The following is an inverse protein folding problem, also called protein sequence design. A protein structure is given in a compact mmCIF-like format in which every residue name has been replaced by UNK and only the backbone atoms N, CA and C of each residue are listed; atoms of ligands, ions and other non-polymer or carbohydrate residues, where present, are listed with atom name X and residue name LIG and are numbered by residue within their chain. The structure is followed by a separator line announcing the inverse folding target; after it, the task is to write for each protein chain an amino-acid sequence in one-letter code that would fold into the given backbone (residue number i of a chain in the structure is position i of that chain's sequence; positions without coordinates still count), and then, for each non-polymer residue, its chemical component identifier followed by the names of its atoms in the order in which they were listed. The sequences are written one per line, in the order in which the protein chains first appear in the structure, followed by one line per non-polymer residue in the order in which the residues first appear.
data_IF_385838109199
#
_entry.id   IF_385838109199
#
_cell.length_a   1.000
_cell.length_b   1.000
_cell.length_c   1.000
_cell.angle_alpha   90.00
_cell.angle_beta   90.00
_cell.angle_gamma   90.00
#
_symmetry.space_group_name_H-M   'P 1'
#
loop_
_entity.id
_entity.type
_entity.pdbx_description
1 polymer ?
#
# COMPACT_ATOMS: atom_id res chain seq x y z
N UNK A 1 18.33 0.48 7.95
CA UNK A 1 18.83 -0.68 7.09
C UNK A 1 18.05 0.17 5.22
N UNK A 2 16.60 0.15 5.27
CA UNK A 2 16.20 0.15 4.28
C UNK A 2 16.29 1.70 3.35
N UNK A 3 16.35 2.76 4.32
CA UNK A 3 16.63 3.69 3.38
C UNK A 3 17.97 4.07 2.61
N UNK A 4 19.05 3.30 3.37
CA UNK A 4 20.51 2.78 3.14
C UNK A 4 20.21 2.34 1.52
N UNK A 5 19.69 1.32 1.61
CA UNK A 5 19.27 0.66 -0.15
C UNK A 5 18.82 1.52 -1.11
N UNK A 6 17.89 2.34 -0.78
CA UNK A 6 17.48 3.21 -1.51
C UNK A 6 18.23 4.96 -2.00
N UNK A 7 19.14 5.28 -0.68
CA UNK A 7 20.19 6.41 -1.00
C UNK A 7 21.61 5.45 -1.58
N UNK A 8 21.58 4.29 -1.99
CA UNK A 8 22.75 3.74 -2.75
C UNK A 8 22.70 3.71 -4.07
N UNK A 9 20.85 3.58 -4.28
CA UNK A 9 20.75 3.94 -5.96
C UNK A 9 20.40 5.60 -6.21
N UNK A 10 21.10 6.51 -5.39
CA UNK A 10 20.72 7.87 -5.65
C UNK A 10 20.42 8.83 -6.85
N UNK A 11 21.14 8.14 -7.94
CA UNK A 11 20.55 8.34 -8.96
C UNK A 11 19.39 8.20 -10.05
N UNK A 12 18.80 7.12 -9.29
CA UNK A 12 17.58 6.47 -9.99
C UNK A 12 16.48 7.38 -8.82
N UNK A 13 16.83 7.34 -8.03
CA UNK A 13 15.88 8.55 -6.80
C UNK A 13 16.21 9.91 -7.34
N UNK A 14 17.19 10.33 -7.67
CA UNK A 14 17.01 11.83 -8.24
C UNK A 14 16.86 11.78 -9.60
N UNK A 15 16.66 11.57 -10.50
CA UNK A 15 15.92 11.37 -11.54
C UNK A 15 14.52 10.90 -11.46
N UNK A 16 14.18 9.85 -10.98
CA UNK A 16 12.62 9.78 -10.09
C UNK A 16 12.00 10.89 -9.88
N UNK A 17 12.85 11.31 -8.71
CA UNK A 17 12.08 12.80 -7.82
C UNK A 17 11.85 13.84 -8.81
N UNK A 18 12.78 14.00 -9.93
CA UNK A 18 12.68 15.37 -10.65
C UNK A 18 11.88 15.40 -11.53
N UNK A 19 11.28 13.88 -12.11
CA UNK A 19 10.49 13.77 -13.41
C UNK A 19 9.11 13.93 -12.66
N UNK A 20 8.99 13.33 -11.39
CA UNK A 20 7.95 13.45 -10.35
C UNK A 20 7.76 14.99 -10.20
N UNK A 21 8.44 15.54 -9.96
CA UNK A 21 8.29 17.49 -9.30
C UNK A 21 8.16 17.70 -10.29
N UNK A 22 8.56 17.68 -11.68
CA UNK A 22 8.36 18.56 -12.85
C UNK A 22 6.85 17.90 -13.28
N UNK A 23 6.44 16.81 -12.94
CA UNK A 23 5.29 16.17 -14.03
C UNK A 23 3.70 16.96 -12.92
N UNK A 24 4.18 16.81 -11.66
CA UNK A 24 3.40 17.52 -9.96
C UNK A 24 3.56 19.10 -10.27
N UNK A 25 4.74 19.77 -11.03
CA UNK A 25 4.34 21.19 -11.36
C UNK A 25 3.77 21.52 -12.95
N UNK A 26 3.83 20.57 -13.91
CA UNK A 26 3.11 20.98 -14.83
C UNK A 26 1.44 20.62 -15.11
N UNK A 27 1.20 19.91 -13.70
CA UNK A 27 -0.09 19.58 -13.65
C UNK A 27 -1.23 20.69 -12.65
N UNK A 28 0.00 21.04 -12.26
CA UNK A 28 -0.32 22.56 -11.09
C UNK A 28 -0.58 23.70 -12.12
N UNK A 29 0.65 24.03 -12.84
CA UNK A 29 0.08 24.85 -14.18
C UNK A 29 -0.68 25.03 -14.56
N UNK A 30 -0.91 23.28 -15.50
CA UNK A 30 -2.36 23.25 -16.36
C UNK A 30 -3.58 23.58 -15.64
N UNK A 31 -3.61 23.29 -14.01
CA UNK A 31 -4.95 23.18 -13.20
C UNK A 31 -5.01 25.34 -13.07
N UNK A 32 -4.05 26.20 -13.25
CA UNK A 32 -3.73 27.71 -13.04
C UNK A 32 -4.84 28.17 -14.18
N UNK A 33 -4.25 27.53 -15.28
CA UNK A 33 -4.97 28.09 -16.86
C UNK A 33 -6.15 27.72 -17.35
N UNK A 34 -6.64 26.61 -17.04
CA UNK A 34 -8.16 26.37 -16.64
C UNK A 34 -8.72 27.82 -16.13
N UNK A 35 -8.51 28.50 -15.45
CA UNK A 35 -9.18 29.85 -15.48
C UNK A 35 -9.72 30.91 -16.73
N UNK A 36 -8.82 30.58 -17.65
CA UNK A 36 -8.43 31.46 -18.59
C UNK A 36 -9.39 31.14 -19.80
N UNK A 37 -10.10 29.85 -19.43
CA UNK A 37 -10.66 29.07 -20.91
C UNK A 37 -12.24 29.55 -19.87
N UNK A 38 -12.41 29.89 -18.66
CA UNK A 38 -13.43 30.36 -18.13
C UNK A 38 -13.67 31.86 -18.63
N UNK A 39 -12.51 32.80 -18.34
CA UNK A 39 -12.44 34.00 -18.54
C UNK A 39 -12.87 34.36 -20.04
N UNK A 40 -12.24 33.42 -20.89
CA UNK A 40 -12.55 33.67 -22.29
C UNK A 40 -14.19 33.09 -22.77
N UNK A 41 -14.47 32.50 -22.05
CA UNK A 41 -16.27 31.97 -22.33
C UNK A 41 -17.22 33.15 -22.16
N UNK A 42 -16.84 33.79 -20.60
CA UNK A 42 -17.72 34.57 -20.11
C UNK A 42 -17.51 36.02 -21.10
N UNK A 43 -16.57 36.28 -21.69
CA UNK A 43 -16.04 37.37 -22.92
C UNK A 43 -16.93 36.98 -24.34
N UNK A 44 -17.53 35.95 -24.02
CA UNK A 44 -18.24 35.24 -25.44
C UNK A 44 -16.90 34.69 -26.58
N UNK A 45 -16.21 35.00 -26.22
CA UNK A 45 -15.60 34.77 -27.51
C UNK A 45 -14.93 33.29 -28.02
N UNK A 46 -15.87 33.16 -28.51
CA UNK A 46 -15.79 31.55 -29.02
C UNK A 46 -14.61 31.08 -29.68
N UNK A 47 -13.88 31.61 -30.54
CA UNK A 47 -12.33 31.30 -31.02
C UNK A 47 -11.92 31.02 -30.21
N UNK A 48 -11.60 32.17 -29.38
CA UNK A 48 -10.16 31.38 -28.19
C UNK A 48 -10.49 30.89 -27.38
N UNK A 49 -11.82 30.17 -27.23
CA UNK A 49 -12.34 28.94 -26.09
C UNK A 49 -11.91 27.49 -27.15
N UNK A 50 -12.04 28.34 -28.23
CA UNK A 50 -11.58 26.52 -28.81
C UNK A 50 -10.51 26.29 -29.11
N UNK A 51 -9.15 27.46 -29.12
CA UNK A 51 -7.63 27.63 -29.19
C UNK A 51 -7.60 27.43 -27.67
N UNK A 52 -8.02 27.84 -26.88
CA UNK A 52 -7.28 27.48 -25.71
C UNK A 52 -7.41 25.45 -25.24
N UNK A 53 -8.81 25.25 -25.60
CA UNK A 53 -9.35 23.90 -26.02
C UNK A 53 -8.66 22.92 -26.20
N UNK A 54 -7.89 23.47 -27.34
CA UNK A 54 -7.09 22.87 -28.39
C UNK A 54 -5.62 22.61 -27.61
N UNK A 55 -5.18 23.97 -27.24
CA UNK A 55 -3.82 23.65 -26.43
C UNK A 55 -3.90 23.33 -25.29
N UNK A 56 -4.90 22.76 -24.40
CA UNK A 56 -5.03 22.50 -22.93
C UNK A 56 -4.82 21.12 -23.79
N UNK A 57 -5.79 20.61 -24.91
CA UNK A 57 -5.60 18.92 -24.20
C UNK A 57 -4.28 18.58 -25.29
N UNK A 58 -3.37 19.39 -25.62
CA UNK A 58 -2.17 18.84 -26.49
C UNK A 58 -1.14 18.94 -25.13
N UNK A 59 -1.58 19.96 -23.86
CA UNK A 59 -0.35 20.34 -22.81
C UNK A 59 -0.83 18.27 -22.11
N UNK A 60 -2.73 18.72 -22.02
CA UNK A 60 -2.82 17.59 -21.63
C UNK A 60 -2.27 16.42 -21.54
N UNK A 61 -2.25 15.92 -22.98
CA UNK A 61 -1.17 14.34 -23.50
C UNK A 61 -0.06 14.61 -23.18
N UNK A 62 0.79 15.53 -22.84
CA UNK A 62 1.83 16.00 -22.74
C UNK A 62 2.51 15.72 -20.91
N UNK A 63 1.35 16.10 -20.17
CA UNK A 63 1.42 15.55 -19.27
C UNK A 63 1.17 14.50 -18.97
N UNK A 64 0.38 13.55 -19.43
CA UNK A 64 -0.13 12.03 -19.45
C UNK A 64 1.32 11.30 -19.70
N UNK A 65 1.96 11.90 -20.64
CA UNK A 65 3.39 11.20 -21.30
C UNK A 65 4.28 11.49 -20.20
N UNK A 66 4.65 12.77 -19.72
CA UNK A 66 5.39 12.76 -18.33
C UNK A 66 5.28 11.75 -17.35
N UNK A 67 4.07 11.80 -17.06
CA UNK A 67 3.47 10.84 -15.92
C UNK A 67 4.05 9.73 -16.11
N UNK A 68 3.83 9.01 -17.33
CA UNK A 68 4.27 7.29 -17.79
C UNK A 68 5.78 7.43 -17.47
N UNK A 69 6.31 8.12 -18.08
CA UNK A 69 7.75 8.26 -17.87
C UNK A 69 8.43 8.63 -16.24
N UNK A 70 7.70 9.07 -15.63
CA UNK A 70 8.02 9.33 -13.93
C UNK A 70 7.78 7.83 -13.42
N UNK A 71 6.93 7.11 -14.03
CA UNK A 71 6.29 5.91 -13.87
C UNK A 71 6.90 4.74 -13.20
N UNK A 72 6.83 4.83 -14.95
CA UNK A 72 8.42 3.79 -15.30
C UNK A 72 9.81 4.10 -14.41
N UNK A 73 10.36 5.36 -14.66
CA UNK A 73 11.55 5.67 -13.45
C UNK A 73 10.81 4.76 -12.12
N UNK A 74 10.25 5.03 -11.44
CA UNK A 74 9.86 4.59 -10.05
C UNK A 74 10.03 3.40 -10.05
N UNK A 75 8.92 2.17 -10.93
CA UNK A 75 8.99 0.89 -11.24
C UNK A 75 10.24 0.61 -11.24
N UNK A 76 11.40 1.40 -12.18
CA UNK A 76 12.91 0.91 -12.27
C UNK A 76 13.82 1.13 -11.10
N UNK A 77 13.36 2.05 -9.99
CA UNK A 77 14.42 2.35 -8.93
C UNK A 77 13.64 0.90 -7.94
N UNK A 78 12.61 0.66 -7.79
CA UNK A 78 11.90 -0.13 -7.02
C UNK A 78 12.60 -1.38 -7.59
N UNK A 79 12.66 -2.01 -8.38
CA UNK A 79 12.97 -3.24 -9.10
C UNK A 79 14.63 -3.22 -8.94
N UNK A 80 15.91 -2.22 -9.18
CA UNK A 80 16.71 -2.31 -8.58
C UNK A 80 17.00 -2.04 -7.02
N UNK A 81 16.28 -1.66 -6.07
CA UNK A 81 16.54 -1.69 -5.11
C UNK A 81 15.86 -3.19 -4.37
N UNK A 82 15.15 -3.97 -4.86
CA UNK A 82 14.55 -5.50 -5.00
C UNK A 82 16.11 -6.13 -5.16
N UNK A 83 16.26 -6.05 -6.37
CA UNK A 83 17.41 -6.49 -6.92
C UNK A 83 18.94 -6.77 -6.35
N UNK A 84 18.97 -5.65 -5.24
CA UNK A 84 20.39 -5.45 -4.60
C UNK A 84 19.79 -6.61 -3.23
N UNK A 85 18.62 -5.83 -2.96
CA UNK A 85 18.31 -6.73 -1.46
C UNK A 85 17.82 -8.36 -1.71
N UNK A 86 17.69 -8.34 -2.98
CA UNK A 86 17.34 -10.29 -2.93
C UNK A 86 18.80 -10.70 -3.12
N UNK A 87 20.20 -10.13 -3.51
CA UNK A 87 20.94 -10.56 -3.91
C UNK A 87 22.12 -10.60 -2.44
N UNK A 88 21.86 -9.67 -1.50
CA UNK A 88 21.92 -9.61 -0.26
C UNK A 88 21.62 -10.94 0.45
N UNK A 89 20.21 -10.97 0.58
CA UNK A 89 19.76 -12.00 1.31
C UNK A 89 19.96 -13.06 0.75
N UNK A 90 20.28 -13.72 -0.81
CA UNK A 90 20.81 -14.89 -1.52
C UNK A 90 21.91 -15.06 -0.93
N UNK A 91 23.15 -14.10 -0.65
CA UNK A 91 24.26 -13.86 -0.49
C UNK A 91 24.70 -14.44 1.27
N UNK A 92 23.67 -13.61 1.95
CA UNK A 92 23.59 -14.47 3.50
C UNK A 92 23.29 -15.52 4.08
N UNK A 93 22.36 -16.32 2.58
CA UNK A 93 21.78 -17.46 2.98
C UNK A 93 22.68 -18.73 2.33
N UNK A 94 23.64 -18.68 1.82
CA UNK A 94 24.70 -19.22 1.35
C UNK A 94 25.96 -19.14 2.13
N UNK A 95 26.39 -18.30 2.75
CA UNK A 95 27.54 -17.44 3.94
C UNK A 95 26.57 -18.67 5.45
N UNK A 96 25.22 -19.26 5.18
CA UNK A 96 25.38 -20.00 6.29
C UNK A 96 26.29 -21.22 6.55
N UNK A 97 26.42 -21.44 7.76
CA UNK A 97 27.33 -22.50 8.42
C UNK A 97 26.19 -24.14 7.91
N UNK A 98 26.97 -24.87 7.07
CA UNK A 98 26.10 -26.12 6.75
C UNK A 98 25.25 -27.04 7.60
N UNK A 99 25.61 -26.72 8.63
CA UNK A 99 25.26 -27.51 10.11
C UNK A 99 23.67 -27.06 10.32
N UNK A 100 23.45 -25.36 10.28
CA UNK A 100 21.81 -25.08 10.45
C UNK A 100 21.69 -25.03 8.85
N UNK A 101 21.57 -25.87 7.87
CA UNK A 101 21.05 -25.55 6.95
C UNK A 101 20.29 -27.48 6.73
N UNK A 102 20.65 -28.17 7.63
CA UNK A 102 20.30 -29.44 7.64
C UNK A 102 18.93 -29.54 8.67
N UNK A 103 18.26 -28.63 8.93
CA UNK A 103 17.04 -28.84 9.51
C UNK A 103 15.75 -28.53 8.60
N UNK A 104 16.43 -27.84 7.76
CA UNK A 104 14.54 -27.56 7.08
C UNK A 104 14.88 -28.05 5.33
N UNK A 105 14.28 -28.32 4.83
CA UNK A 105 14.30 -28.85 3.43
C UNK A 105 14.15 -27.17 2.00
N UNK A 106 15.24 -27.90 1.13
CA UNK A 106 15.47 -27.03 0.23
C UNK A 106 14.27 -25.61 -0.61
N UNK A 107 13.17 -26.80 -0.29
CA UNK A 107 11.51 -26.35 -0.68
C UNK A 107 11.29 -24.96 0.17
N UNK A 108 11.44 -25.53 1.33
CA UNK A 108 10.93 -24.44 2.60
C UNK A 108 11.88 -23.14 2.74
N UNK A 109 13.17 -23.06 2.47
CA UNK A 109 13.81 -22.44 2.02
C UNK A 109 13.69 -21.28 1.44
N UNK A 110 13.13 -21.81 -0.04
CA UNK A 110 12.79 -21.37 -1.18
C UNK A 110 11.73 -20.56 -1.10
N UNK A 111 10.52 -21.40 -0.58
CA UNK A 111 9.34 -20.79 -0.15
C UNK A 111 9.56 -19.49 0.87
N UNK A 112 10.11 -19.29 1.61
CA UNK A 112 10.60 -18.41 3.30
C UNK A 112 10.84 -17.60 2.65
N UNK A 113 11.76 -17.58 1.53
CA UNK A 113 12.87 -16.32 0.66
C UNK A 113 12.11 -15.51 0.07
N UNK A 114 11.46 -16.20 -1.08
CA UNK A 114 10.21 -15.34 -1.89
C UNK A 114 9.33 -15.09 -1.06
N UNK A 115 8.60 -15.25 -0.29
CA UNK A 115 7.20 -14.66 0.51
C UNK A 115 8.25 -13.74 1.46
N UNK A 116 9.16 -13.53 1.93
CA UNK A 116 10.08 -12.45 2.47
C UNK A 116 10.23 -11.08 1.33
N UNK A 117 10.98 -11.82 0.13
CA UNK A 117 11.20 -11.02 -0.93
C UNK A 117 9.83 -9.63 -1.17
N UNK A 118 8.72 -10.86 -1.53
CA UNK A 118 7.35 -10.47 -1.92
C UNK A 118 6.92 -9.39 -0.60
N UNK A 119 7.10 -9.62 0.42
CA UNK A 119 5.92 -9.29 1.75
C UNK A 119 7.30 -7.74 1.66
N UNK A 120 8.51 -7.75 1.58
CA UNK A 120 9.44 -6.54 1.46
C UNK A 120 9.03 -5.66 0.36
N UNK A 121 8.66 -6.38 -0.55
CA UNK A 121 7.88 -5.36 -2.03
C UNK A 121 7.27 -4.85 -1.92
N UNK A 122 5.48 -5.39 -1.46
CA UNK A 122 4.65 -4.94 -1.46
C UNK A 122 4.23 -3.90 -0.27
N UNK A 123 5.00 -4.68 0.81
CA UNK A 123 4.82 -3.71 2.61
C UNK A 123 5.14 -2.55 2.39
N UNK A 124 6.72 -2.37 1.73
CA UNK A 124 7.73 -1.41 2.05
C UNK A 124 8.32 -0.63 0.63
N UNK A 125 8.34 -1.70 -0.34
CA UNK A 125 8.97 -0.60 -1.25
C UNK A 125 8.01 0.47 -2.08
N UNK A 126 7.14 -0.63 -2.39
CA UNK A 126 5.99 0.15 -3.26
C UNK A 126 5.29 1.29 -2.46
N UNK A 127 4.60 1.25 -0.91
CA UNK A 127 4.05 2.36 -0.44
C UNK A 127 5.55 3.01 -0.03
N UNK A 128 6.68 2.80 0.15
CA UNK A 128 7.33 4.01 0.04
C UNK A 128 7.48 5.17 -1.30
N UNK A 129 7.46 4.40 -2.48
CA UNK A 129 7.27 4.99 -3.62
C UNK A 129 6.60 6.03 -3.76
N UNK A 130 5.10 5.24 -3.10
CA UNK A 130 3.93 6.42 -3.30
C UNK A 130 4.00 7.50 -2.44
N UNK A 131 4.51 7.32 -0.88
CA UNK A 131 4.90 8.10 0.00
C UNK A 131 5.40 9.27 -0.74
N UNK A 132 6.83 9.13 -1.31
CA UNK A 132 7.43 10.08 -1.98
C UNK A 132 7.00 10.61 -3.16
N UNK A 133 5.98 10.36 -3.67
CA UNK A 133 4.83 10.93 -5.24
C UNK A 133 4.05 12.19 -4.69
N UNK A 134 3.12 11.22 -2.98
CA UNK A 134 2.70 12.16 -2.77
C UNK A 134 2.80 12.87 -1.71
N UNK A 135 4.08 12.97 -1.49
CA UNK A 135 5.15 14.42 -0.67
C UNK A 135 4.91 15.15 -1.60
N UNK A 136 5.81 14.88 -2.57
CA UNK A 136 5.89 15.93 -3.88
C UNK A 136 4.77 16.67 -4.37
N UNK A 137 3.62 15.80 -4.81
CA UNK A 137 2.02 16.34 -4.95
C UNK A 137 1.38 17.40 -4.25
N UNK A 138 1.72 16.91 -2.76
CA UNK A 138 1.49 17.85 -1.90
C UNK A 138 1.97 19.12 -1.55
N UNK A 139 3.01 19.37 -1.59
CA UNK A 139 4.05 20.49 -2.03
C UNK A 139 3.84 21.27 -3.17
N UNK A 140 3.30 20.82 -4.43
CA UNK A 140 3.52 21.33 -5.18
C UNK A 140 2.09 21.71 -5.61
N UNK A 141 0.64 21.06 -5.42
CA UNK A 141 -0.21 21.48 -5.20
C UNK A 141 -0.59 22.28 -4.24
N UNK A 142 0.22 22.60 -2.97
CA UNK A 142 -0.39 23.47 -1.85
C UNK A 142 0.51 24.94 -2.61
N UNK A 143 1.41 24.89 -2.73
CA UNK A 143 2.09 25.97 -3.34
C UNK A 143 1.20 26.44 -4.75
N UNK A 144 0.75 26.07 -5.52
CA UNK A 144 -0.46 26.83 -6.38
C UNK A 144 -1.54 26.96 -5.98
N UNK A 145 -2.56 26.30 -4.76
CA UNK A 145 -3.56 27.08 -3.99
C UNK A 145 -3.00 28.42 -3.69
N UNK A 146 -1.94 28.39 -2.69
CA UNK A 146 -1.33 29.54 -2.23
C UNK A 146 -1.47 31.11 -3.42
N UNK A 147 -0.75 30.29 -4.14
CA UNK A 147 -0.76 31.61 -5.28
C UNK A 147 -2.38 31.82 -5.89
N UNK A 148 -3.22 31.48 -6.00
CA UNK A 148 -4.35 31.58 -6.53
C UNK A 148 -5.34 32.13 -5.29
N UNK A 149 -5.54 31.90 -4.56
CA UNK A 149 -5.92 32.77 -3.38
C UNK A 149 -5.47 31.85 -1.73
N UNK A 150 -4.71 32.54 -0.70
CA UNK A 150 -4.43 31.88 0.86
C UNK A 150 -5.56 31.65 1.40
N UNK A 151 -6.55 32.44 1.56
CA UNK A 151 -8.25 31.97 2.26
C UNK A 151 -8.33 30.37 1.74
N UNK A 152 -8.48 30.40 0.36
CA UNK A 152 -8.85 29.37 0.07
C UNK A 152 -7.88 27.84 0.63
N UNK A 153 -6.65 28.53 0.54
CA UNK A 153 -5.88 27.02 1.09
C UNK A 153 -5.77 27.22 2.43
N UNK A 154 -6.20 27.86 3.05
CA UNK A 154 -6.57 27.86 4.85
C UNK A 154 -7.97 26.67 5.06
N UNK A 155 -9.16 27.12 4.32
CA UNK A 155 -10.47 26.24 4.27
C UNK A 155 -10.09 25.33 3.85
N UNK A 156 -9.33 24.28 2.84
CA UNK A 156 -8.75 23.56 2.83
C UNK A 156 -8.08 22.59 3.13
N UNK A 157 -6.96 23.20 4.08
CA UNK A 157 -6.12 22.68 4.91
C UNK A 157 -6.78 22.57 6.45
N UNK A 158 -7.60 23.33 7.15
CA UNK A 158 -8.78 23.06 7.93
C UNK A 158 -9.72 21.81 7.58
N UNK A 159 -10.46 21.69 6.15
CA UNK A 159 -11.41 20.74 5.83
C UNK A 159 -10.64 19.17 5.79
N UNK A 160 -9.39 19.69 5.30
CA UNK A 160 -8.39 18.41 5.12
C UNK A 160 -8.04 17.41 6.49
N UNK A 161 -7.88 18.44 7.73
CA UNK A 161 -7.49 18.08 9.26
C UNK A 161 -8.70 17.31 9.50
N UNK A 162 -9.72 17.81 9.27
CA UNK A 162 -11.11 17.43 10.03
C UNK A 162 -11.29 15.78 9.82
N UNK A 163 -11.21 15.84 8.17
CA UNK A 163 -11.54 14.59 7.21
C UNK A 163 -10.40 13.76 8.23
N UNK A 164 -8.90 13.94 8.15
CA UNK A 164 -8.00 12.74 8.74
C UNK A 164 -8.49 12.45 10.35
N UNK A 165 -9.28 13.18 10.87
CA UNK A 165 -9.53 13.06 12.38
C UNK A 165 -10.57 11.68 12.34
N UNK A 166 -11.44 11.40 11.28
CA UNK A 166 -12.18 10.67 11.44
C UNK A 166 -11.48 9.22 11.34
N UNK A 167 -10.73 8.81 10.11
CA UNK A 167 -9.65 7.67 10.19
C UNK A 167 -8.78 7.91 11.39
N UNK A 168 -8.73 8.46 12.16
CA UNK A 168 -7.23 8.86 13.17
C UNK A 168 -8.46 7.99 14.65
N UNK A 169 -9.46 8.41 14.26
CA UNK A 169 -10.50 8.09 15.83
C UNK A 169 -11.06 6.36 15.02
N UNK A 170 -11.73 6.30 14.58
CA UNK A 170 -11.57 5.02 12.83
C UNK A 170 -10.74 3.96 13.55
N UNK A 171 -9.09 4.31 13.11
CA UNK A 171 -7.71 3.21 13.40
C UNK A 171 -8.07 2.66 15.05
N UNK A 172 -8.16 3.73 15.65
CA UNK A 172 -7.95 3.19 17.04
C UNK A 172 -8.71 2.19 17.80
N UNK A 173 -9.91 2.28 17.45
CA UNK A 173 -11.01 1.30 17.63
C UNK A 173 -10.76 -0.18 16.85
N UNK A 174 -10.64 0.62 15.47
CA UNK A 174 -10.66 -1.20 14.71
C UNK A 174 -9.31 -1.62 14.95
N UNK A 175 -7.79 -1.43 15.36
CA UNK A 175 -6.77 -1.61 15.61
C UNK A 175 -6.73 -2.28 17.53
N UNK A 176 -7.71 -1.81 17.89
CA UNK A 176 -7.88 -2.86 19.62
C UNK A 176 -9.00 -4.42 18.69
N UNK A 177 -9.53 -4.05 18.09
CA UNK A 177 -10.39 -5.18 17.62
C UNK A 177 -9.40 -6.40 16.52
N UNK A 178 -8.65 -5.71 15.49
CA UNK A 178 -8.04 -6.15 15.20
C UNK A 178 -6.90 -7.01 16.35
N UNK A 179 -6.47 -6.51 17.00
CA UNK A 179 -5.35 -7.54 18.03
C UNK A 179 -6.66 -8.51 18.70
N UNK A 180 -8.05 -8.20 19.10
CA UNK A 180 -8.25 -9.04 19.73
C UNK A 180 -9.00 -10.07 18.55
N UNK A 181 -9.36 -10.14 17.80
CA UNK A 181 -9.41 -10.94 16.57
C UNK A 181 -8.07 -11.77 15.84
N UNK A 182 -6.54 -11.08 15.94
CA UNK A 182 -5.58 -11.74 16.02
C UNK A 182 -5.61 -13.04 16.97
N UNK A 183 -5.35 -12.53 18.33
CA UNK A 183 -5.16 -13.22 19.30
C UNK A 183 -6.32 -14.72 19.48
N UNK A 184 -7.49 -14.37 19.00
CA UNK A 184 -8.55 -15.45 19.00
C UNK A 184 -8.55 -16.32 17.61
N UNK A 185 -7.82 -15.81 16.49
CA UNK A 185 -7.39 -16.18 15.46
C UNK A 185 -6.18 -17.54 15.72
N UNK A 186 -4.92 -17.16 15.84
CA UNK A 186 -4.15 -17.65 16.97
C UNK A 186 -4.30 -18.93 17.78
N UNK A 187 -5.34 -18.77 18.50
CA UNK A 187 -5.99 -19.80 19.28
C UNK A 187 -6.74 -20.90 18.58
N UNK A 188 -7.48 -20.58 17.44
CA UNK A 188 -8.48 -21.10 16.65
C UNK A 188 -7.13 -21.99 16.02
N UNK A 189 -5.96 -21.48 15.61
CA UNK A 189 -5.00 -22.40 14.01
C UNK A 189 -4.02 -23.29 15.27
N UNK A 190 -4.04 -22.66 16.39
CA UNK A 190 -3.78 -23.64 17.75
C UNK A 190 -4.25 -24.95 17.70
N UNK A 191 -5.86 -24.83 17.74
CA UNK A 191 -6.60 -25.91 17.88
C UNK A 191 -6.48 -26.82 16.81
N UNK A 192 -6.38 -26.12 15.12
CA UNK A 192 -6.96 -26.77 14.17
C UNK A 192 -5.13 -27.97 13.87
N UNK A 193 -4.15 -27.31 14.60
CA UNK A 193 -3.08 -28.09 14.66
C UNK A 193 -2.88 -29.75 15.97
N UNK A 194 -3.38 -28.93 16.66
CA UNK A 194 -3.81 -29.86 17.58
C UNK A 194 -4.74 -31.34 16.51
N UNK A 195 -6.05 -30.61 16.49
CA UNK A 195 -6.79 -31.47 15.96
C UNK A 195 -6.63 -32.24 14.72
N UNK A 196 -5.20 -31.68 13.83
CA UNK A 196 -4.91 -32.44 12.56
C UNK A 196 -3.88 -33.39 13.43
N UNK A 197 -2.93 -32.87 14.32
CA UNK A 197 -1.69 -33.98 14.70
C UNK A 197 -2.40 -35.02 15.78
N UNK A 198 -3.69 -35.58 15.86
CA UNK A 198 -4.17 -36.20 16.97
C UNK A 198 -5.79 -36.81 15.46
N UNK A 199 -5.41 -36.47 14.58
CA UNK A 199 -6.30 -37.12 13.22
C UNK A 199 -5.95 -38.33 12.97
N UNK A 200 -4.93 -39.03 13.29
CA UNK A 200 -4.25 -40.03 13.04
C UNK A 200 -4.73 -41.17 14.02
N UNK A 201 -4.94 -40.99 15.05
CA UNK A 201 -5.94 -41.34 16.13
C UNK A 201 -6.95 -41.69 16.36
N UNK A 202 -7.54 -40.46 15.86
CA UNK A 202 -9.19 -40.33 15.59
C UNK A 202 -9.36 -41.75 14.24
N UNK A 203 -8.56 -41.99 13.24
CA UNK A 203 -8.78 -42.80 12.45
C UNK A 203 -8.67 -44.53 12.49
N UNK A 204 -7.26 -44.38 13.42
CA UNK A 204 -6.90 -45.34 13.87
C UNK A 204 -7.87 -46.29 15.16
N UNK A 205 -8.78 -45.37 15.79
CA UNK A 205 -9.22 -45.94 16.86
C UNK A 205 -11.27 -46.26 16.20
N UNK A 206 -11.55 -45.31 14.93
CA UNK A 206 -12.33 -45.06 14.60
C UNK A 206 -13.76 -44.47 15.34
N UNK A 207 -13.37 -43.07 15.50
CA UNK A 207 -13.68 -42.34 17.02
C UNK A 207 -14.28 -40.75 16.36
N UNK A 208 -13.67 -40.69 14.82
CA UNK A 208 -14.00 -39.91 14.13
C UNK A 208 -15.80 -38.98 14.53
N UNK A 209 -16.65 -39.96 14.52
CA UNK A 209 -17.86 -39.40 14.40
C UNK A 209 -18.57 -38.63 15.45
N UNK A 210 -17.48 -39.58 16.94
CA UNK A 210 -17.89 -39.15 18.33
C UNK A 210 -17.48 -37.70 18.67
N UNK A 211 -16.06 -37.68 17.80
CA UNK A 211 -15.30 -36.36 17.92
C UNK A 211 -15.78 -35.00 17.27
N UNK A 212 -16.71 -35.54 16.13
CA UNK A 212 -17.34 -34.58 15.24
C UNK A 212 -18.52 -33.85 16.01
N UNK A 213 -19.16 -34.84 16.45
CA UNK A 213 -20.59 -35.16 17.25
C UNK A 213 -20.53 -34.08 18.34
N UNK A 214 -19.33 -33.88 19.56
CA UNK A 214 -18.83 -33.71 21.03
C UNK A 214 -18.23 -32.26 20.43
N UNK A 215 -17.63 -31.61 19.32
CA UNK A 215 -17.19 -30.67 18.99
C UNK A 215 -17.91 -29.24 18.60
N UNK A 216 -18.82 -30.05 17.55
CA UNK A 216 -19.65 -29.12 17.24
C UNK A 216 -21.12 -28.80 17.81
N UNK A 217 -21.46 -29.45 18.65
CA UNK A 217 -22.39 -29.47 19.84
C UNK A 217 -22.10 -28.30 21.18
N UNK A 218 -20.41 -28.18 21.42
CA UNK A 218 -20.27 -27.36 22.67
C UNK A 218 -19.77 -26.29 22.18
N UNK A 219 -19.20 -25.86 21.15
CA UNK A 219 -17.97 -24.96 21.21
C UNK A 219 -18.25 -24.19 20.39
N UNK A 220 -18.90 -24.45 18.57
CA UNK A 220 -19.34 -23.74 17.76
C UNK A 220 -20.71 -23.01 18.25
N UNK A 221 -21.70 -23.72 18.73
CA UNK A 221 -22.36 -23.38 19.36
C UNK A 221 -22.15 -21.86 20.78
N UNK A 222 -21.29 -22.09 21.10
CA UNK A 222 -21.25 -20.88 22.44
C UNK A 222 -19.73 -19.67 21.14
N UNK A 223 -19.40 -20.23 20.47
CA UNK A 223 -18.82 -18.96 19.20
C UNK A 223 -19.86 -18.23 18.77
N UNK A 224 -21.14 -18.91 18.04
CA UNK A 224 -22.33 -18.71 17.45
C UNK A 224 -22.95 -17.68 17.76
N UNK A 225 -23.53 -17.84 19.10
CA UNK A 225 -24.35 -16.88 19.97
C UNK A 225 -23.50 -15.65 20.51
N UNK A 226 -22.08 -15.81 20.80
CA UNK A 226 -21.16 -14.72 20.84
C UNK A 226 -21.09 -13.66 19.42
N UNK A 227 -20.67 -14.20 18.57
CA UNK A 227 -20.80 -13.62 17.22
C UNK A 227 -22.08 -12.80 16.70
N UNK A 228 -23.33 -13.15 17.26
CA UNK A 228 -24.68 -12.49 17.45
C UNK A 228 -24.93 -11.50 18.24
N UNK A 229 -23.80 -11.63 19.38
CA UNK A 229 -24.00 -11.02 20.51
C UNK A 229 -22.94 -9.57 19.88
N UNK A 230 -22.16 -9.79 19.27
CA UNK A 230 -21.42 -8.47 19.03
C UNK A 230 -21.52 -7.76 17.81
N UNK A 231 -22.64 -7.72 17.39
CA UNK A 231 -23.19 -6.54 16.23
C UNK A 231 -22.78 -6.68 15.54
N UNK A 232 -21.90 -7.85 14.65
CA UNK A 232 -21.04 -7.67 13.45
C UNK A 232 -22.27 -8.49 12.77
N UNK A 233 -23.83 -7.88 12.26
CA UNK A 233 -24.48 -8.45 11.02
C UNK A 233 -23.39 -7.70 9.53
N UNK A 234 -23.12 -8.84 8.98
CA UNK A 234 -22.72 -8.99 7.73
C UNK A 234 -23.68 -7.95 6.73
#
# INVERSE_FOLDING_TARGET
MFLYYLLRKKWHLIGFALLSIFASVMMSLFSLHIADVFNAAEVSNYDRVVELLILMFAWYLFIRLMDYYSELCGIYMVNAVRRDIKNDMFNAVISKDPSLFIEKNSGEYISEFTNDITMIETKYLVPMRELLVYTITIFTVSSAIITIDPRMALIIVAGTILCLLFPAIASKYTSQRMMRFLERFDIFVQYLKDVFNALFLFKNYAVEADVVNHDYSGRLAHALKRVQRTGIAV
#
